data_IF_776930892102
#
_entry.id   IF_776930892102
#
_cell.length_a   1.000
_cell.length_b   1.000
_cell.length_c   1.000
_cell.angle_alpha   90.00
_cell.angle_beta   90.00
_cell.angle_gamma   90.00
#
_symmetry.space_group_name_H-M   'P 1'
#
loop_
_entity.id
_entity.type
_entity.pdbx_description
1 polymer ?
#
# COMPACT_ATOMS: atom_id res chain seq x y z
N UNK A 1 -3.47 6.07 82.03
CA UNK A 1 -2.19 5.76 82.02
C UNK A 1 -2.03 6.06 80.44
N UNK A 2 -0.97 5.94 80.17
CA UNK A 2 -0.50 6.44 78.16
C UNK A 2 -1.20 7.99 77.31
N UNK A 3 -0.98 8.73 77.42
CA UNK A 3 0.12 9.00 76.48
C UNK A 3 0.03 8.55 74.69
N UNK A 4 -0.22 8.54 74.05
CA UNK A 4 -0.17 9.73 72.80
C UNK A 4 -0.38 9.63 71.41
N UNK A 5 -0.60 10.81 70.43
CA UNK A 5 -0.85 12.16 70.55
C UNK A 5 -1.73 12.69 69.25
N UNK A 6 -1.34 13.72 68.92
CA UNK A 6 -1.84 14.90 67.52
C UNK A 6 -2.09 14.14 66.13
N UNK A 7 -2.79 14.10 65.44
CA UNK A 7 -2.77 15.07 64.30
C UNK A 7 -4.17 16.01 63.75
N UNK A 8 -3.63 17.07 63.03
CA UNK A 8 -4.74 18.28 62.92
C UNK A 8 -4.76 18.12 61.34
N UNK A 9 -6.35 18.17 60.43
CA UNK A 9 -5.94 18.64 59.29
C UNK A 9 -7.01 19.60 59.23
N UNK A 10 -6.57 21.02 58.38
CA UNK A 10 -6.82 22.01 57.99
C UNK A 10 -7.31 22.18 57.01
N UNK A 11 -8.47 22.59 56.87
CA UNK A 11 -9.61 23.13 55.54
C UNK A 11 -9.25 23.92 54.89
N UNK A 12 -8.40 24.26 53.96
CA UNK A 12 -8.49 25.56 52.87
C UNK A 12 -9.25 25.35 52.06
N UNK A 13 -10.01 26.33 51.50
CA UNK A 13 -10.65 26.91 50.35
C UNK A 13 -10.24 28.25 49.40
N UNK A 14 -9.69 27.43 47.96
CA UNK A 14 -9.13 28.73 47.21
C UNK A 14 -9.97 28.52 45.88
N UNK A 15 -10.59 29.61 45.70
CA UNK A 15 -11.50 30.24 44.40
C UNK A 15 -10.93 29.26 43.31
N UNK A 16 -12.10 29.18 42.37
CA UNK A 16 -11.90 29.13 40.96
C UNK A 16 -11.65 30.37 40.55
N UNK A 17 -10.58 30.22 39.45
CA UNK A 17 -10.31 31.07 38.44
C UNK A 17 -10.61 31.02 36.95
N UNK A 18 -11.53 31.69 36.46
CA UNK A 18 -12.24 31.29 35.09
C UNK A 18 -11.42 31.86 34.23
N UNK A 19 -10.21 30.77 33.08
CA UNK A 19 -9.23 31.45 32.36
C UNK A 19 -10.37 30.97 30.77
N UNK A 20 -10.68 32.05 30.00
CA UNK A 20 -10.03 31.45 28.45
C UNK A 20 -10.36 30.08 27.63
N UNK A 21 -11.63 29.71 27.52
CA UNK A 21 -11.69 28.35 26.84
C UNK A 21 -10.95 28.56 25.18
N UNK A 22 -9.71 28.60 24.97
CA UNK A 22 -9.31 28.31 23.42
C UNK A 22 -9.90 27.13 22.82
N UNK A 23 -10.97 27.29 22.07
CA UNK A 23 -11.03 26.60 20.82
C UNK A 23 -10.01 26.45 20.32
N UNK A 24 -8.84 25.26 20.11
CA UNK A 24 -8.40 24.63 19.43
C UNK A 24 -9.23 24.18 18.22
N UNK A 25 -9.25 25.17 17.34
CA UNK A 25 -9.81 24.58 15.95
C UNK A 25 -8.70 23.97 15.00
N UNK A 26 -8.85 22.87 15.19
CA UNK A 26 -8.15 21.70 14.27
C UNK A 26 -8.32 22.15 13.12
N UNK A 27 -7.85 22.44 11.80
CA UNK A 27 -7.92 22.83 10.75
C UNK A 27 -7.33 21.35 9.93
N UNK A 28 -7.95 20.45 9.99
CA UNK A 28 -8.13 19.58 8.77
C UNK A 28 -7.68 20.21 7.73
N UNK A 29 -6.09 19.92 7.10
CA UNK A 29 -6.35 20.58 5.60
C UNK A 29 -7.19 20.21 4.79
N UNK A 30 -8.24 20.60 3.98
CA UNK A 30 -8.75 19.80 2.92
C UNK A 30 -8.07 18.96 2.13
N UNK A 31 -8.33 17.73 2.51
CA UNK A 31 -7.95 16.39 1.67
C UNK A 31 -8.16 17.14 -0.27
N UNK A 32 -7.23 16.98 -0.48
CA UNK A 32 -7.22 17.10 -2.28
C UNK A 32 -8.43 15.61 -2.38
N UNK A 33 -9.92 16.17 -3.35
CA UNK A 33 -10.49 15.15 -3.81
C UNK A 33 -9.63 14.58 -5.09
N UNK A 34 -9.40 13.54 -5.04
CA UNK A 34 -8.69 12.43 -5.97
C UNK A 34 -9.33 12.97 -7.15
N UNK A 35 -8.76 12.63 -8.60
CA UNK A 35 -9.67 12.60 -9.74
C UNK A 35 -10.44 11.59 -10.02
N UNK A 36 -11.47 11.81 -10.19
CA UNK A 36 -12.72 10.49 -10.50
C UNK A 36 -12.12 9.65 -11.57
N UNK A 37 -12.26 7.98 -11.09
CA UNK A 37 -11.75 7.40 -12.17
C UNK A 37 -12.60 7.44 -13.16
N UNK A 38 -11.75 7.61 -14.47
CA UNK A 38 -12.22 8.18 -15.79
C UNK A 38 -12.78 6.35 -16.57
N UNK A 39 -12.67 5.48 -15.81
CA UNK A 39 -13.50 4.46 -16.56
C UNK A 39 -15.29 4.61 -16.37
N UNK A 40 -15.21 4.41 -17.09
CA UNK A 40 -16.82 4.39 -17.50
C UNK A 40 -17.24 2.31 -17.54
N UNK A 41 -18.45 2.41 -16.03
CA UNK A 41 -18.81 1.10 -15.86
C UNK A 41 -19.27 0.48 -16.96
N UNK A 42 -19.09 -0.53 -17.66
CA UNK A 42 -19.47 -1.28 -18.52
C UNK A 42 -18.39 -1.85 -19.54
N UNK A 43 -16.90 -1.44 -19.16
CA UNK A 43 -15.70 -1.50 -20.69
C UNK A 43 -15.17 -3.17 -20.13
N UNK A 44 -14.78 -3.97 -21.11
CA UNK A 44 -13.56 -4.61 -20.66
C UNK A 44 -12.10 -3.68 -21.35
N UNK A 45 -11.22 -2.96 -20.80
CA UNK A 45 -10.14 -2.97 -21.52
C UNK A 45 -8.75 -3.79 -20.84
N UNK A 46 -8.19 -3.90 -22.55
CA UNK A 46 -7.17 -4.45 -22.00
C UNK A 46 -5.51 -3.63 -21.89
N UNK A 47 -4.98 -4.33 -20.93
CA UNK A 47 -3.38 -4.55 -21.23
C UNK A 47 -2.24 -5.50 -21.27
N UNK A 48 -1.03 -4.99 -21.80
CA UNK A 48 0.10 -5.67 -21.79
C UNK A 48 1.31 -4.82 -21.32
N UNK A 49 2.30 -6.07 -20.74
CA UNK A 49 3.67 -5.62 -20.25
C UNK A 49 4.87 -5.26 -21.55
N UNK A 50 5.49 -4.23 -21.36
CA UNK A 50 6.25 -3.79 -22.37
C UNK A 50 7.71 -2.86 -21.49
N UNK A 51 8.84 -3.15 -22.70
CA UNK A 51 9.82 -2.91 -22.01
C UNK A 51 10.00 -1.24 -22.55
N UNK A 52 10.76 -0.46 -21.59
CA UNK A 52 11.21 0.96 -22.20
C UNK A 52 11.68 1.16 -23.22
N UNK A 53 11.22 2.22 -24.10
CA UNK A 53 11.14 2.48 -25.30
C UNK A 53 10.11 1.70 -26.22
N UNK A 54 9.15 0.45 -26.02
CA UNK A 54 8.29 -0.39 -26.53
C UNK A 54 7.27 0.45 -26.92
N UNK A 55 6.45 1.51 -25.90
CA UNK A 55 5.02 1.96 -26.00
C UNK A 55 4.41 1.94 -27.91
N UNK A 56 5.50 2.33 -28.43
CA UNK A 56 4.58 2.51 -29.86
C UNK A 56 4.68 1.71 -30.50
N UNK A 57 5.72 -0.06 -30.29
CA UNK A 57 5.46 -1.09 -30.77
C UNK A 57 4.22 -1.71 -30.16
N UNK A 58 4.19 -1.26 -28.50
CA UNK A 58 2.51 -2.05 -28.16
C UNK A 58 1.81 -1.70 -28.68
N UNK A 59 1.71 -0.12 -29.03
CA UNK A 59 0.34 0.35 -30.03
C UNK A 59 0.19 -0.27 -31.01
N UNK A 60 0.97 -0.49 -31.70
CA UNK A 60 1.09 -1.07 -33.20
C UNK A 60 0.39 -2.55 -33.54
N UNK A 61 0.07 -3.26 -32.10
CA UNK A 61 -0.06 -5.23 -32.34
C UNK A 61 -1.65 -5.00 -31.33
N UNK A 62 -2.75 -3.95 -30.83
CA UNK A 62 -3.59 -3.45 -30.25
C UNK A 62 -3.62 -2.68 -29.65
N UNK A 63 -4.85 -1.56 -29.77
CA UNK A 63 -5.17 -0.58 -28.76
C UNK A 63 -5.63 -1.36 -27.31
N UNK A 64 -4.43 -1.28 -26.87
CA UNK A 64 -4.64 -1.32 -25.44
C UNK A 64 -4.39 -0.27 -24.76
N UNK A 65 -5.67 -0.19 -23.18
CA UNK A 65 -5.36 1.18 -22.75
C UNK A 65 -4.68 1.16 -21.76
N UNK A 66 -4.21 -0.44 -21.15
CA UNK A 66 -2.97 0.06 -19.83
C UNK A 66 -1.99 -0.83 -20.60
N UNK A 67 -0.89 0.08 -20.09
CA UNK A 67 0.89 -0.17 -20.34
C UNK A 67 1.56 -0.66 -19.15
N UNK A 68 1.84 -1.93 -18.92
CA UNK A 68 2.17 -2.20 -17.49
C UNK A 68 3.58 -2.69 -17.11
N UNK A 69 4.10 -2.33 -15.77
CA UNK A 69 5.64 -2.95 -15.97
C UNK A 69 5.96 -2.98 -14.20
N UNK A 70 6.74 -3.98 -14.13
CA UNK A 70 7.23 -4.15 -12.73
C UNK A 70 8.25 -3.12 -11.46
N UNK A 71 7.48 -2.63 -10.60
CA UNK A 71 9.78 -1.97 -10.30
C UNK A 71 9.62 -2.82 -8.95
N UNK A 72 11.05 -3.57 -9.62
CA UNK A 72 11.83 -4.58 -9.12
C UNK A 72 13.02 -4.38 -7.88
N UNK A 73 13.20 -5.17 -7.47
CA UNK A 73 14.76 -5.61 -6.99
C UNK A 73 14.62 -4.94 -5.33
N UNK A 74 15.68 -5.11 -4.74
CA UNK A 74 15.89 -4.81 -2.78
C UNK A 74 15.57 -3.02 -2.70
N UNK A 75 15.22 -2.63 -1.71
CA UNK A 75 14.82 -1.32 -1.86
C UNK A 75 16.01 -0.86 -2.07
N UNK A 76 17.35 -0.68 -1.25
CA UNK A 76 18.52 0.10 -1.58
C UNK A 76 19.66 -0.37 -3.06
N UNK A 77 18.63 -1.07 -3.82
CA UNK A 77 19.20 -1.38 -5.32
C UNK A 77 18.43 -1.72 -6.00
N UNK A 78 17.31 -1.72 -6.00
CA UNK A 78 16.12 -1.87 -7.20
C UNK A 78 15.62 -1.07 -8.39
N UNK A 79 14.84 -0.43 -7.95
CA UNK A 79 14.22 -0.05 -9.54
C UNK A 79 14.86 1.36 -9.28
N UNK A 80 14.99 2.07 -7.96
CA UNK A 80 15.25 3.38 -7.77
C UNK A 80 16.54 3.76 -9.36
N UNK A 81 16.91 2.63 -9.03
CA UNK A 81 18.88 3.00 -9.60
C UNK A 81 18.63 2.67 -10.97
N UNK A 82 17.52 2.10 -11.78
CA UNK A 82 17.50 1.44 -13.41
C UNK A 82 17.95 2.74 -14.23
N UNK A 83 17.41 4.05 -13.48
CA UNK A 83 17.70 5.28 -14.18
C UNK A 83 18.38 6.40 -13.38
N UNK A 84 18.89 7.55 -13.40
CA UNK A 84 19.04 8.43 -12.66
C UNK A 84 18.16 9.07 -11.79
N UNK A 85 18.83 9.38 -10.57
CA UNK A 85 17.18 9.91 -9.58
C UNK A 85 15.83 9.12 -9.54
N UNK A 86 15.83 7.86 -10.32
CA UNK A 86 14.24 7.08 -10.06
C UNK A 86 13.93 7.61 -11.64
N UNK A 87 14.33 8.19 -12.88
CA UNK A 87 13.66 8.72 -14.09
C UNK A 87 12.73 7.99 -14.86
N UNK A 88 13.41 6.33 -14.37
CA UNK A 88 12.70 5.33 -15.05
C UNK A 88 11.21 5.54 -15.11
N UNK A 89 10.27 5.77 -13.51
CA UNK A 89 9.13 5.91 -13.71
C UNK A 89 8.49 6.79 -14.80
N UNK A 90 8.95 8.43 -14.27
CA UNK A 90 8.88 9.35 -15.30
C UNK A 90 8.95 9.31 -17.23
N UNK A 91 9.69 8.50 -17.73
CA UNK A 91 9.88 8.02 -18.75
C UNK A 91 8.97 6.79 -19.17
N UNK A 92 8.40 6.40 -18.39
CA UNK A 92 7.05 5.41 -18.63
C UNK A 92 6.30 5.73 -19.06
N UNK A 93 5.74 6.95 -17.71
CA UNK A 93 4.59 7.76 -17.94
C UNK A 93 4.51 8.57 -19.11
N UNK A 94 5.90 9.60 -19.62
CA UNK A 94 5.78 9.84 -20.82
C UNK A 94 5.76 9.08 -21.93
N UNK A 95 6.29 8.01 -22.36
CA UNK A 95 6.22 7.17 -23.12
C UNK A 95 4.65 6.83 -23.41
N UNK A 96 4.15 6.02 -22.40
CA UNK A 96 2.68 5.61 -22.03
C UNK A 96 1.14 6.61 -22.21
N UNK A 97 1.70 7.76 -21.81
CA UNK A 97 0.64 8.98 -22.65
C UNK A 97 1.33 9.48 -24.10
N UNK A 98 2.13 9.56 -24.46
CA UNK A 98 2.36 9.45 -25.55
C UNK A 98 1.43 8.87 -27.10
N UNK A 99 1.58 7.17 -26.62
CA UNK A 99 0.37 6.71 -27.32
C UNK A 99 -0.98 6.47 -26.75
N UNK A 100 -1.74 6.82 -25.54
CA UNK A 100 -2.98 7.21 -25.04
C UNK A 100 -3.10 5.74 -24.04
N UNK A 101 -2.17 4.97 -23.55
CA UNK A 101 -2.52 4.10 -22.77
C UNK A 101 -2.01 4.23 -21.07
N UNK A 102 -2.64 4.48 -20.46
CA UNK A 102 -2.49 4.75 -18.80
C UNK A 102 -1.31 3.59 -18.15
N UNK A 103 -0.37 4.17 -17.68
CA UNK A 103 0.50 3.16 -17.19
C UNK A 103 0.46 2.38 -15.62
N UNK A 104 0.62 1.65 -15.49
CA UNK A 104 0.62 0.50 -14.74
C UNK A 104 1.43 0.28 -13.78
N UNK A 105 2.10 0.15 -12.58
CA UNK A 105 3.22 0.01 -12.13
C UNK A 105 2.78 -1.29 -11.01
N UNK A 106 3.46 -2.27 -10.77
CA UNK A 106 3.08 -2.85 -9.57
C UNK A 106 4.59 -3.11 -9.01
N UNK A 107 5.03 -2.53 -7.81
CA UNK A 107 5.42 -2.22 -7.11
C UNK A 107 6.10 -3.83 -5.95
N UNK A 108 6.78 -4.19 -6.11
CA UNK A 108 7.29 -5.51 -5.70
C UNK A 108 8.51 -5.46 -4.91
N UNK A 109 8.89 -4.47 -4.17
CA UNK A 109 10.17 -4.61 -3.48
C UNK A 109 10.14 -5.25 -2.19
N UNK A 110 9.33 -5.25 -0.93
CA UNK A 110 9.57 -6.17 0.11
C UNK A 110 10.17 -7.28 0.66
N UNK A 111 9.49 -8.42 -0.33
CA UNK A 111 10.03 -9.67 -0.67
C UNK A 111 11.61 -9.67 -0.99
N UNK A 112 11.80 -8.90 -1.77
CA UNK A 112 13.73 -8.41 -2.13
C UNK A 112 14.41 -8.10 -1.28
N UNK A 113 13.84 -7.02 -0.72
CA UNK A 113 14.28 -6.62 0.35
C UNK A 113 14.85 -7.35 1.46
N UNK A 114 14.14 -8.62 1.93
CA UNK A 114 14.46 -9.44 2.61
C UNK A 114 14.81 -10.56 2.11
N UNK A 115 16.30 -11.04 1.11
CA UNK A 115 16.38 -12.24 0.54
C UNK A 115 16.70 -13.23 1.83
N UNK A 116 16.75 -13.12 2.84
CA UNK A 116 17.17 -13.98 3.96
C UNK A 116 15.45 -14.98 4.81
N UNK A 117 15.24 -15.81 4.50
CA UNK A 117 13.97 -16.77 5.19
C UNK A 117 13.60 -17.91 4.50
N UNK A 118 12.94 -18.54 5.26
CA UNK A 118 12.52 -20.25 4.53
C UNK A 118 11.38 -20.11 3.75
N UNK A 119 10.62 -18.83 3.84
CA UNK A 119 9.42 -18.99 3.09
C UNK A 119 8.96 -17.10 2.28
N UNK A 120 8.73 -17.20 1.44
CA UNK A 120 7.78 -15.58 1.28
C UNK A 120 7.12 -15.15 2.26
N UNK A 121 6.44 -15.58 2.76
CA UNK A 121 5.64 -15.30 4.14
C UNK A 121 6.65 -14.77 4.97
N UNK A 122 7.65 -15.89 5.51
CA UNK A 122 9.08 -15.32 6.23
C UNK A 122 9.50 -14.34 5.89
N UNK A 123 10.06 -13.81 5.15
CA UNK A 123 11.02 -12.69 3.80
C UNK A 123 10.54 -11.53 4.12
N UNK A 124 9.07 -11.87 4.11
CA UNK A 124 7.69 -10.55 4.38
C UNK A 124 7.63 -9.91 5.23
N UNK A 125 7.44 -10.92 6.25
CA UNK A 125 7.12 -10.63 7.75
C UNK A 125 9.01 -9.84 8.19
N UNK A 126 9.79 -10.55 7.77
CA UNK A 126 11.22 -10.11 8.05
C UNK A 126 11.33 -8.73 7.58
N UNK A 127 11.28 -8.01 6.20
CA UNK A 127 11.15 -7.12 5.60
C UNK A 127 9.95 -5.62 6.42
N UNK A 128 8.94 -6.23 7.26
CA UNK A 128 8.04 -5.77 7.00
C UNK A 128 8.41 -5.19 8.93
N UNK A 129 9.35 -5.93 9.53
CA UNK A 129 9.95 -5.83 10.79
C UNK A 129 11.34 -4.67 11.14
N UNK A 130 12.10 -4.60 9.93
CA UNK A 130 12.99 -4.20 9.68
C UNK A 130 13.55 -2.62 9.28
N UNK A 131 13.64 -1.98 10.61
CA UNK A 131 13.62 -0.77 10.61
C UNK A 131 14.62 0.09 9.11
N UNK A 132 15.58 -0.59 8.82
CA UNK A 132 16.15 -0.22 8.02
C UNK A 132 15.76 -0.40 6.56
N UNK A 133 15.40 -1.49 6.42
CA UNK A 133 14.38 -2.10 5.06
C UNK A 133 13.02 -1.35 5.19
N UNK A 134 12.39 -0.97 6.19
CA UNK A 134 11.19 0.36 6.02
C UNK A 134 11.39 1.54 5.65
N UNK A 135 12.29 1.78 6.40
CA UNK A 135 12.47 3.12 5.81
C UNK A 135 12.91 3.12 4.66
N UNK A 136 14.08 2.68 3.87
CA UNK A 136 14.65 3.05 2.23
C UNK A 136 13.26 2.15 1.37
N UNK A 137 12.40 1.42 1.37
CA UNK A 137 11.02 1.10 1.28
C UNK A 137 10.15 2.26 0.84
N UNK A 138 10.18 2.98 1.83
CA UNK A 138 9.54 4.17 1.94
C UNK A 138 10.23 5.50 1.44
N UNK A 139 11.17 5.57 1.70
CA UNK A 139 12.00 6.71 0.52
C UNK A 139 12.12 6.38 -0.86
N UNK A 140 11.76 4.83 -0.87
CA UNK A 140 11.54 4.58 -2.49
C UNK A 140 10.24 4.86 -3.31
N UNK A 141 9.49 4.44 -2.27
CA UNK A 141 8.27 4.74 -2.82
C UNK A 141 7.58 6.36 -2.81
N UNK A 142 8.04 6.86 -1.89
CA UNK A 142 8.15 8.24 -1.83
C UNK A 142 8.61 8.41 -3.28
N UNK A 143 9.82 8.70 -3.65
CA UNK A 143 9.99 8.85 -4.58
C UNK A 143 9.53 8.23 -6.04
N UNK A 144 8.92 7.04 -6.01
CA UNK A 144 7.99 6.94 -7.22
C UNK A 144 7.11 7.92 -6.80
N UNK A 145 6.19 8.44 -6.11
CA UNK A 145 5.24 9.17 -5.87
C UNK A 145 5.75 10.82 -6.68
N UNK A 146 7.01 11.01 -6.01
CA UNK A 146 7.38 12.32 -6.17
C UNK A 146 7.82 12.79 -8.01
N UNK A 147 8.01 11.02 -8.33
CA UNK A 147 8.19 11.12 -10.06
C UNK A 147 7.05 10.69 -11.07
N UNK A 148 5.91 10.40 -10.21
CA UNK A 148 4.64 10.50 -11.31
C UNK A 148 4.00 11.76 -11.05
N UNK A 149 4.18 12.63 -9.24
CA UNK A 149 3.14 13.39 -9.78
C UNK A 149 3.85 14.73 -10.40
N UNK A 150 4.95 14.60 -10.89
CA UNK A 150 5.37 15.41 -12.14
C UNK A 150 4.51 16.01 -12.89
N UNK A 151 3.82 14.78 -13.04
CA UNK A 151 2.64 15.05 -14.34
C UNK A 151 1.65 14.50 -13.77
N UNK A 152 0.83 15.53 -13.24
CA UNK A 152 -0.70 15.77 -12.87
C UNK A 152 -1.57 15.61 -13.40
N UNK A 153 -1.65 15.89 -14.69
CA UNK A 153 -2.79 15.21 -16.01
C UNK A 153 -2.68 14.25 -16.57
N UNK A 154 -2.08 12.90 -15.77
CA UNK A 154 -1.88 11.93 -15.83
C UNK A 154 -2.19 10.95 -15.11
N UNK A 155 -3.05 10.22 -15.65
CA UNK A 155 -3.83 8.80 -14.39
C UNK A 155 -2.46 8.05 -14.36
N UNK A 156 -2.20 7.46 -13.27
CA UNK A 156 -1.46 6.51 -13.06
C UNK A 156 -1.94 5.37 -12.15
N UNK A 157 -1.46 4.14 -12.31
CA UNK A 157 -2.24 3.00 -11.65
C UNK A 157 -1.24 2.59 -10.65
N UNK A 158 -1.06 2.21 -9.53
CA UNK A 158 0.14 1.77 -8.68
C UNK A 158 -0.46 0.33 -8.06
N UNK A 159 -0.21 -0.33 -8.69
CA UNK A 159 -0.21 -1.94 -7.73
C UNK A 159 0.73 -2.02 -6.55
N UNK A 160 0.17 -2.25 -5.39
CA UNK A 160 1.11 -2.13 -4.54
C UNK A 160 1.44 -3.78 -3.57
N UNK A 161 2.99 -3.60 -3.78
CA UNK A 161 3.23 -5.24 -2.85
C UNK A 161 2.58 -6.23 -3.23
N UNK A 162 2.17 -6.86 -4.47
CA UNK A 162 1.47 -7.84 -5.30
C UNK A 162 1.89 -9.63 -3.87
N UNK A 163 0.96 -10.20 -3.89
CA UNK A 163 0.67 -11.34 -2.58
C UNK A 163 0.89 -10.70 -1.41
N UNK A 164 1.51 -9.57 -0.69
CA UNK A 164 1.67 -9.16 0.52
C UNK A 164 0.50 -9.37 1.63
N UNK A 165 0.05 -8.60 0.67
CA UNK A 165 -1.40 -8.86 1.58
C UNK A 165 -2.28 -10.22 1.74
N UNK A 166 -2.13 -10.92 0.44
CA UNK A 166 -2.59 -12.69 0.80
C UNK A 166 -1.67 -13.06 1.76
N UNK A 167 -0.62 -13.30 1.64
CA UNK A 167 0.62 -13.92 2.54
C UNK A 167 -0.08 -13.49 4.00
N UNK A 168 0.16 -12.04 4.69
CA UNK A 168 -0.09 -11.36 5.83
C UNK A 168 -1.60 -12.17 6.31
N UNK A 169 -2.54 -11.99 5.45
CA UNK A 169 -4.27 -12.49 5.58
C UNK A 169 -4.64 -13.92 6.01
N UNK A 170 -3.33 -14.90 4.96
CA UNK A 170 -3.20 -16.01 5.37
C UNK A 170 -2.69 -16.70 6.83
N UNK A 171 -1.21 -15.94 7.24
CA UNK A 171 -0.83 -16.12 8.45
C UNK A 171 -1.39 -15.62 9.55
N UNK A 172 -1.55 -14.49 9.46
CA UNK A 172 -2.57 -13.86 10.75
C UNK A 172 -4.23 -13.39 10.44
N UNK A 173 -4.85 -13.73 9.45
CA UNK A 173 -6.22 -14.02 9.65
C UNK A 173 -6.86 -12.19 9.17
N UNK A 174 -8.08 -12.36 8.92
CA UNK A 174 -8.87 -11.00 8.49
C UNK A 174 -8.76 -10.07 9.55
N UNK A 175 -7.82 -10.05 10.35
CA UNK A 175 -7.14 -8.80 11.21
C UNK A 175 -6.18 -7.98 10.73
N UNK A 176 -5.93 -6.66 10.21
CA UNK A 176 -4.41 -6.72 9.49
C UNK A 176 -3.63 -5.42 10.46
N UNK A 177 -4.71 -5.64 11.97
CA UNK A 177 -3.84 -5.39 12.66
C UNK A 177 -2.76 -5.90 13.69
N UNK A 178 -3.17 -7.33 13.38
CA UNK A 178 -2.45 -8.26 13.99
C UNK A 178 -1.05 -8.67 13.01
N UNK A 179 -0.47 -7.64 12.45
CA UNK A 179 0.54 -7.72 11.28
C UNK A 179 1.20 -6.25 11.71
N UNK A 180 2.23 -6.36 12.90
CA UNK A 180 3.14 -5.52 12.81
C UNK A 180 3.85 -4.93 11.69
N UNK A 181 3.97 -3.97 11.80
CA UNK A 181 4.91 -2.97 10.69
C UNK A 181 6.07 -2.08 11.10
N UNK A 182 7.19 -2.07 11.04
CA UNK A 182 8.10 -0.93 11.60
C UNK A 182 8.14 0.37 10.94
N UNK A 183 7.07 1.12 11.31
CA UNK A 183 6.83 2.64 10.44
C UNK A 183 8.54 3.30 10.84
N UNK A 184 8.87 4.21 9.48
CA UNK A 184 9.67 5.38 10.05
C UNK A 184 9.21 6.39 10.38
N UNK A 185 9.16 6.57 12.29
CA UNK A 185 8.58 7.17 13.05
C UNK A 185 8.90 8.86 13.00
N UNK A 186 10.04 8.66 11.90
CA UNK A 186 10.83 10.22 11.50
C UNK A 186 10.37 10.64 10.90
N UNK A 187 9.67 10.36 9.92
CA UNK A 187 9.12 11.15 8.73
C UNK A 187 7.23 12.00 9.35
N UNK A 188 7.35 13.23 9.83
CA UNK A 188 6.54 13.70 10.23
C UNK A 188 4.64 13.34 9.58
N UNK A 189 4.88 12.82 7.85
CA UNK A 189 3.81 12.09 7.66
C UNK A 189 2.87 11.21 7.70
N UNK A 190 4.24 10.42 8.73
CA UNK A 190 3.60 9.32 9.21
C UNK A 190 3.47 9.19 10.71
N UNK A 191 3.05 10.14 11.27
CA UNK A 191 2.96 10.65 12.78
C UNK A 191 1.37 10.32 12.92
N UNK A 192 1.42 9.48 14.39
CA UNK A 192 0.08 9.25 14.64
C UNK A 192 -0.49 7.60 13.84
N UNK A 193 0.08 7.05 12.88
CA UNK A 193 0.07 5.77 12.29
C UNK A 193 0.30 4.71 13.51
N UNK A 194 -0.35 3.66 13.42
CA UNK A 194 0.14 2.69 14.74
C UNK A 194 1.31 2.08 13.43
N UNK A 195 2.44 0.86 14.14
CA UNK A 195 3.26 0.05 13.58
C UNK A 195 2.94 -0.70 13.30
N UNK A 196 1.21 -0.58 12.27
CA UNK A 196 0.91 -2.43 11.83
C UNK A 196 0.36 -2.15 10.04
N UNK A 197 0.20 -2.84 9.58
CA UNK A 197 -0.38 -3.27 8.15
C UNK A 197 -1.48 -2.11 8.28
N UNK A 198 -1.93 -1.96 9.06
CA UNK A 198 -3.49 -0.49 8.67
C UNK A 198 -2.44 0.49 8.81
N UNK A 199 -1.85 0.93 9.83
CA UNK A 199 -0.69 2.11 9.65
C UNK A 199 -0.04 2.10 8.02
N UNK A 200 0.57 1.01 7.59
CA UNK A 200 1.40 0.73 6.48
C UNK A 200 0.32 0.96 5.22
N UNK A 201 -0.94 0.78 5.30
CA UNK A 201 -1.72 1.29 4.23
C UNK A 201 -2.15 2.60 4.21
N UNK A 202 -2.04 3.32 5.79
CA UNK A 202 -2.51 4.59 5.63
C UNK A 202 -1.40 5.88 5.56
N UNK A 203 -0.22 4.79 5.23
CA UNK A 203 1.13 5.50 5.42
C UNK A 203 1.64 6.10 3.59
N UNK A 204 1.14 4.72 2.92
CA UNK A 204 0.95 5.01 1.03
C UNK A 204 -0.13 5.61 1.14
N UNK A 205 -0.90 6.14 1.56
CA UNK A 205 -2.36 6.89 0.66
C UNK A 205 -1.74 8.04 1.31
N UNK A 206 -1.23 8.10 2.74
CA UNK A 206 -0.66 9.39 3.13
C UNK A 206 0.34 10.51 2.07
N UNK A 207 1.67 9.42 1.25
CA UNK A 207 2.42 9.92 -0.12
C UNK A 207 1.76 9.85 -0.86
N UNK A 208 0.74 9.33 -1.48
CA UNK A 208 -0.31 9.53 -3.14
C UNK A 208 -0.95 10.76 -2.48
N UNK A 209 -1.69 10.94 -1.58
CA UNK A 209 -2.56 12.29 -1.17
C UNK A 209 -1.08 13.68 -1.28
N UNK A 210 0.00 13.18 -0.56
CA UNK A 210 0.80 14.88 -1.00
C UNK A 210 1.95 14.89 -2.14
N UNK A 211 1.93 13.64 -2.76
CA UNK A 211 3.32 14.42 -3.66
C UNK A 211 2.52 13.70 -4.99
N UNK A 212 1.61 12.26 -5.28
CA UNK A 212 0.92 12.39 -6.00
C UNK A 212 -0.58 11.99 -6.60
N UNK A 213 -1.34 13.01 -6.24
CA UNK A 213 -2.91 12.86 -6.02
C UNK A 213 -3.38 12.50 -7.70
N UNK A 214 -2.69 12.37 -8.93
CA UNK A 214 -3.10 11.74 -9.91
C UNK A 214 -2.76 10.27 -9.74
N UNK A 215 -2.29 9.32 -8.89
CA UNK A 215 -2.03 8.32 -8.91
C UNK A 215 -3.04 7.31 -7.91
N UNK A 216 -3.95 6.62 -8.97
CA UNK A 216 -4.86 5.39 -8.06
C UNK A 216 -4.37 4.72 -7.64
N UNK A 217 -4.82 3.92 -6.39
CA UNK A 217 -4.07 3.10 -5.76
C UNK A 217 -4.67 1.72 -5.78
N UNK A 218 -4.08 0.60 -6.39
CA UNK A 218 -4.52 -0.54 -6.30
C UNK A 218 -3.92 -1.96 -5.46
N UNK A 219 -5.03 -2.04 -4.56
CA UNK A 219 -4.94 -3.06 -3.56
C UNK A 219 -4.75 -5.12 -3.97
N UNK A 220 -4.19 -5.96 -3.88
CA UNK A 220 -4.01 -7.31 -4.50
C UNK A 220 -5.15 -7.79 -3.46
N UNK A 221 -6.29 -8.40 -4.10
CA UNK A 221 -6.82 -9.58 -3.84
C UNK A 221 -6.10 -10.84 -3.90
N UNK A 222 -5.33 -11.11 -3.67
CA UNK A 222 -4.46 -12.44 -3.85
C UNK A 222 -5.04 -13.78 -3.28
N UNK A 223 -4.97 -14.91 -4.52
CA UNK A 223 -5.29 -15.80 -4.15
C UNK A 223 -4.38 -16.56 -3.35
N UNK A 224 -3.22 -16.04 -2.76
CA UNK A 224 -2.75 -16.90 -1.57
C UNK A 224 -3.29 -16.72 -0.17
N UNK A 225 -4.14 -15.30 -0.38
CA UNK A 225 -5.11 -15.22 0.59
C UNK A 225 -5.54 -16.52 1.81
N UNK A 226 -6.64 -17.06 0.92
CA UNK A 226 -7.36 -18.26 1.56
C UNK A 226 -6.39 -19.52 1.19
N UNK A 227 -5.02 -19.32 1.37
CA UNK A 227 -4.14 -20.99 0.66
C UNK A 227 -4.42 -21.32 -0.43
N UNK A 228 -5.64 -21.57 -1.15
CA UNK A 228 -6.13 -21.97 -2.19
C UNK A 228 -6.62 -21.29 -3.54
N UNK A 229 -6.08 -22.13 -4.57
CA UNK A 229 -6.59 -21.46 -6.13
C UNK A 229 -7.81 -21.98 -6.48
N UNK A 230 -8.58 -20.99 -6.27
CA UNK A 230 -10.10 -21.45 -6.93
C UNK A 230 -10.44 -21.65 -7.77
N UNK A 231 -9.35 -21.27 -8.92
CA UNK A 231 -9.38 -22.14 -10.41
C UNK A 231 -8.84 -23.58 -10.55
N UNK A 232 -8.20 -24.40 -9.61
CA UNK A 232 -7.20 -25.33 -9.68
C UNK A 232 -8.26 -26.23 -8.41
N UNK A 233 -9.06 -25.82 -7.53
CA UNK A 233 -9.83 -26.70 -6.72
C UNK A 233 -11.04 -26.82 -7.19
N UNK A 234 -11.35 -25.70 -8.06
CA UNK A 234 -12.94 -25.77 -8.09
C UNK A 234 -13.98 -26.01 -7.06
N UNK A 235 -13.97 -25.26 -6.24
CA UNK A 235 -14.60 -25.23 -5.39
C UNK A 235 -15.99 -24.53 -5.31
N UNK A 236 -17.32 -25.38 -4.49
CA UNK A 236 -18.08 -24.55 -4.84
C UNK A 236 -18.55 -22.73 -4.75
N UNK A 237 -19.62 -22.05 -5.75
CA UNK A 237 -19.80 -21.20 -5.62
C UNK A 237 -19.90 -20.39 -3.96
N UNK A 238 -20.34 -21.46 -3.29
CA UNK A 238 -20.53 -20.78 -1.39
C UNK A 238 -18.97 -20.42 -0.84
N UNK A 239 -18.18 -21.74 -1.11
CA UNK A 239 -16.75 -21.00 -0.80
C UNK A 239 -15.96 -20.45 -1.31
N UNK A 240 -16.19 -20.17 -2.23
CA UNK A 240 -15.63 -18.97 -3.04
C UNK A 240 -16.45 -17.35 -2.06
N UNK A 241 -17.55 -17.51 -2.42
CA UNK A 241 -17.98 -16.15 -1.48
C UNK A 241 -17.96 -15.98 0.09
N UNK A 242 -17.36 -17.42 0.98
CA UNK A 242 -17.10 -17.36 2.09
C UNK A 242 -15.60 -16.58 1.99
N UNK A 243 -14.72 -17.27 1.71
CA UNK A 243 -13.56 -17.04 1.52
C UNK A 243 -13.44 -15.37 0.71
N UNK A 244 -13.95 -14.54 0.06
CA UNK A 244 -14.26 -13.33 -0.58
C UNK A 244 -14.79 -12.92 0.44
N UNK A 245 -15.56 -13.14 1.50
CA UNK A 245 -15.99 -12.25 2.51
C UNK A 245 -14.89 -11.81 3.58
N UNK A 246 -13.73 -13.33 3.61
CA UNK A 246 -12.73 -12.72 4.37
C UNK A 246 -11.27 -11.98 3.83
N UNK A 247 -11.57 -11.78 2.86
CA UNK A 247 -10.46 -10.75 2.27
C UNK A 247 -11.38 -9.13 1.94
N UNK A 248 -12.43 -9.71 1.95
CA UNK A 248 -13.14 -8.26 1.98
C UNK A 248 -13.25 -7.64 3.91
N UNK A 249 -13.53 -8.26 4.67
CA UNK A 249 -13.29 -7.64 5.89
C UNK A 249 -12.04 -7.57 5.88
N UNK A 250 -10.96 -8.09 5.57
CA UNK A 250 -9.10 -7.71 5.83
C UNK A 250 -8.61 -6.39 5.02
N UNK A 251 -9.76 -6.62 4.02
CA UNK A 251 -9.13 -5.30 3.22
C UNK A 251 -10.29 -3.76 4.15
N UNK A 252 -11.49 -3.97 4.62
CA UNK A 252 -11.79 -3.13 5.63
C UNK A 252 -11.35 -2.60 6.74
N UNK A 253 -10.21 -3.73 6.74
CA UNK A 253 -9.65 -3.64 8.33
C UNK A 253 -8.46 -2.59 7.96
N UNK A 254 -7.67 -2.58 6.84
CA UNK A 254 -6.86 -1.69 6.33
C UNK A 254 -7.09 0.02 6.93
N UNK A 255 -8.47 0.43 6.36
CA UNK A 255 -8.98 1.55 6.57
C UNK A 255 -8.45 2.62 6.01
N UNK A 256 -8.62 2.39 4.51
CA UNK A 256 -8.07 2.84 3.35
C UNK A 256 -8.90 2.50 2.59
N UNK A 257 -9.13 3.04 1.68
CA UNK A 257 -10.11 2.95 0.39
C UNK A 257 -9.14 3.02 -0.71
N UNK A 258 -9.03 1.76 -1.58
CA UNK A 258 -8.37 2.21 -2.81
C UNK A 258 -9.02 2.16 -3.63
N UNK A 259 -8.70 2.82 -5.06
CA UNK A 259 -8.98 3.35 -5.74
C UNK A 259 -9.73 1.72 -7.19
N UNK A 260 -8.19 0.71 -6.79
CA UNK A 260 -8.89 -0.30 -7.66
C UNK A 260 -8.56 -1.74 -6.81
N UNK A 261 -9.38 -2.55 -7.59
CA UNK A 261 -8.81 -4.09 -6.53
C UNK A 261 -7.85 -4.83 -7.94
N UNK A 262 -6.99 -5.41 -7.63
CA UNK A 262 -6.16 -6.26 -8.72
C UNK A 262 -6.25 -7.38 -8.12
N UNK A 263 -6.44 -8.59 -9.10
CA UNK A 263 -6.79 -9.78 -8.72
C UNK A 263 -6.03 -10.70 -9.94
N UNK A 264 -6.03 -12.42 -9.67
CA UNK A 264 -5.17 -12.97 -10.53
C UNK A 264 -6.00 -13.96 -10.18
N UNK A 265 -6.31 -14.70 -11.64
CA UNK A 265 -7.24 -15.54 -12.00
C UNK A 265 -6.88 -17.15 -12.77
N UNK A 266 -4.93 -16.95 -12.31
CA UNK A 266 -4.02 -17.88 -13.05
C UNK A 266 -2.69 -18.08 -12.62
N UNK A 267 -2.17 -17.86 -11.60
CA UNK A 267 -1.06 -17.92 -10.95
C UNK A 267 -0.08 -18.90 -12.08
N UNK A 268 0.51 -19.22 -12.97
CA UNK A 268 0.89 -19.86 -13.74
C UNK A 268 2.50 -19.60 -13.52
N UNK A 269 3.25 -19.03 -13.23
CA UNK A 269 4.68 -18.53 -12.72
C UNK A 269 5.09 -18.08 -11.24
N UNK A 270 4.38 -18.33 -10.45
CA UNK A 270 4.79 -18.29 -8.92
C UNK A 270 4.84 -18.77 -8.43
N UNK A 271 4.93 -19.38 -7.37
CA UNK A 271 5.85 -20.80 -5.80
C UNK A 271 4.30 -21.25 -6.05
N UNK A 272 3.03 -20.99 -6.19
CA UNK A 272 1.96 -21.78 -5.56
C UNK A 272 1.75 -23.15 -6.02
N UNK A 273 2.11 -23.15 -7.40
CA UNK A 273 1.94 -24.65 -7.95
C UNK A 273 3.33 -25.53 -7.88
N UNK A 274 4.47 -24.84 -7.18
CA UNK A 274 5.53 -25.48 -6.63
C UNK A 274 5.59 -25.97 -5.21
N UNK A 275 4.92 -25.11 -4.01
CA UNK A 275 5.00 -25.74 -3.02
C UNK A 275 3.53 -25.97 -2.06
N UNK A 276 2.63 -26.20 -2.89
CA UNK A 276 1.20 -26.77 -2.25
C UNK A 276 0.88 -27.67 -3.52
#
# INVERSE_FOLDING_TARGET
MQKTLTSALLAAVATIAACGGGTITDTASPARTLPATSEPAGNVELGMASAPGEAATMQAVAPFAYRYQYLTGPADSGWAIWAPDGAFVTHYIDESAAVMMTPVFSYYVLLQSSPEGNSDEDRQARALNDETIMRTYFDTLRLFFERAGERPAQEVILHIEPDLWGFVQRVKGADPTAQHVQLPSGDPLFRGLPDSLTGFAQAIARLRDEFAPNVQLAFHASTWAPGRDFVYDDPPDASVVDWTTETVQFYKGLGVDFDFVFAEFSDRDAGFKQFE
#
